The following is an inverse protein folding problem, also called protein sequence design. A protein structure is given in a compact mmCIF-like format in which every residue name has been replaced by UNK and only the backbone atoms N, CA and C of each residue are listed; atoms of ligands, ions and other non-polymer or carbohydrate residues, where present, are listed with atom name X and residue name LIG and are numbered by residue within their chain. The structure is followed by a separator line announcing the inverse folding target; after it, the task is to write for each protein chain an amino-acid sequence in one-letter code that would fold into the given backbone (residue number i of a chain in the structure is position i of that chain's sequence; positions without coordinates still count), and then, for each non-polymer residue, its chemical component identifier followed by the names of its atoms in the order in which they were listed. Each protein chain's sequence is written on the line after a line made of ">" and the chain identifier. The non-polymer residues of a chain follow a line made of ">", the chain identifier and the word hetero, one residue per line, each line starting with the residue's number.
data_IF_189579311393
#
_entry.id   IF_189579311393
#
_cell.length_a   1.000
_cell.length_b   1.000
_cell.length_c   1.000
_cell.angle_alpha   90.00
_cell.angle_beta   90.00
_cell.angle_gamma   90.00
#
_symmetry.space_group_name_H-M   'P 1'
#
loop_
_entity.id
_entity.type
_entity.pdbx_description
1 polymer ?
#
# COMPACT_ATOMS: atom_id res chain seq x y z
N UNK A 1 6.64 18.99 0.75
CA UNK A 1 6.45 17.90 0.43
C UNK A 1 7.04 16.93 -0.32
N UNK A 2 7.34 15.68 0.29
CA UNK A 2 7.93 14.77 -0.68
C UNK A 2 6.67 14.23 -1.71
N UNK A 3 7.50 13.87 -3.17
CA UNK A 3 6.51 13.49 -4.27
C UNK A 3 6.53 12.11 -4.17
N UNK A 4 5.10 11.63 -3.86
CA UNK A 4 4.79 10.22 -3.83
C UNK A 4 4.24 9.39 -5.39
N UNK A 5 5.01 9.96 -6.65
CA UNK A 5 4.90 9.65 -7.89
C UNK A 5 6.24 9.67 -8.26
N UNK A 6 6.20 8.83 -9.28
CA UNK A 6 7.67 8.59 -10.02
C UNK A 6 7.83 9.37 -11.20
N UNK A 7 9.01 9.67 -12.08
CA UNK A 7 9.22 10.05 -13.30
C UNK A 7 7.90 9.74 -14.44
N UNK A 8 7.63 8.89 -14.30
CA UNK A 8 6.24 8.37 -15.16
C UNK A 8 4.87 8.07 -14.70
N UNK A 9 4.55 9.20 -13.25
CA UNK A 9 3.29 9.59 -12.64
C UNK A 9 3.10 8.22 -12.45
N UNK A 10 3.43 7.19 -11.40
CA UNK A 10 3.05 6.51 -10.79
C UNK A 10 3.49 6.04 -9.52
N UNK A 11 2.32 5.90 -8.77
CA UNK A 11 2.69 6.02 -7.30
C UNK A 11 4.03 4.95 -6.70
N UNK A 12 4.88 5.86 -5.81
CA UNK A 12 6.09 4.86 -5.17
C UNK A 12 5.52 4.67 -4.28
N UNK A 13 5.74 3.14 -4.18
CA UNK A 13 5.54 2.24 -3.07
C UNK A 13 6.36 1.99 -1.68
N UNK A 14 6.57 3.72 -1.23
CA UNK A 14 7.25 4.10 -0.28
C UNK A 14 6.48 3.74 1.21
N UNK A 15 7.59 3.22 2.82
CA UNK A 15 6.86 2.76 3.44
C UNK A 15 5.80 3.71 4.18
N UNK A 16 5.76 4.81 3.62
CA UNK A 16 4.37 5.70 4.21
C UNK A 16 2.90 5.61 3.65
N UNK A 17 3.33 5.42 2.08
CA UNK A 17 2.32 4.80 1.24
C UNK A 17 1.61 3.36 1.72
N UNK A 18 2.43 3.04 1.94
CA UNK A 18 2.27 1.18 1.49
C UNK A 18 1.50 1.12 3.24
N UNK A 19 1.96 1.71 4.15
CA UNK A 19 1.23 1.95 5.99
C UNK A 19 0.11 2.46 5.46
N UNK A 20 0.03 3.62 4.80
CA UNK A 20 -1.52 4.32 4.63
C UNK A 20 -2.66 3.72 4.04
N UNK A 21 -2.22 2.99 2.80
CA UNK A 21 -3.21 1.67 2.21
C UNK A 21 -2.91 0.40 2.71
N UNK A 22 -2.65 -0.16 4.10
CA UNK A 22 -2.54 -1.43 4.38
C UNK A 22 -3.68 -2.03 4.46
N UNK A 23 -4.76 -1.09 4.76
CA UNK A 23 -6.14 -1.43 5.17
C UNK A 23 -6.78 -2.07 4.04
N UNK A 24 -6.11 -1.25 2.56
CA UNK A 24 -7.06 -2.11 1.18
C UNK A 24 -6.31 -3.03 0.55
N UNK A 25 -4.79 -3.00 0.82
CA UNK A 25 -3.97 -3.94 0.84
C UNK A 25 -4.47 -5.60 1.44
N UNK A 26 -4.64 -5.69 2.45
CA UNK A 26 -5.31 -6.64 3.33
C UNK A 26 -6.40 -6.94 3.26
N UNK A 27 -7.41 -6.13 2.61
CA UNK A 27 -8.44 -6.79 1.65
C UNK A 27 -8.91 -6.98 0.43
N UNK A 28 -7.76 -6.18 -0.63
CA UNK A 28 -7.80 -6.61 -1.50
C UNK A 28 -6.82 -7.52 -2.69
N UNK A 29 -5.69 -7.37 -1.74
CA UNK A 29 -4.18 -8.58 -2.09
C UNK A 29 -4.39 -9.43 -1.27
N UNK A 30 -5.49 -10.16 -0.66
CA UNK A 30 -5.37 -11.15 0.45
C UNK A 30 -5.28 -12.31 0.38
N UNK A 31 -5.84 -12.77 -1.16
CA UNK A 31 -5.53 -13.83 -1.73
C UNK A 31 -3.91 -14.44 -1.64
N UNK A 32 -3.49 -13.21 -2.44
CA UNK A 32 -1.27 -13.21 -2.95
C UNK A 32 -0.81 -13.24 -1.63
N UNK A 33 -1.48 -12.44 -0.87
CA UNK A 33 -0.73 -12.13 0.42
C UNK A 33 -0.85 -13.92 1.24
N UNK A 34 -1.32 -13.98 1.69
CA UNK A 34 -1.45 -15.42 2.16
C UNK A 34 -1.00 -16.55 1.38
N UNK A 35 -0.89 -16.27 -0.14
CA UNK A 35 -0.41 -17.87 -1.24
C UNK A 35 1.44 -17.28 -0.93
N UNK A 36 1.60 -16.14 -0.51
CA UNK A 36 2.65 -15.93 -0.45
C UNK A 36 3.40 -16.44 0.87
N UNK A 37 3.11 -16.01 1.75
CA UNK A 37 3.36 -16.54 2.97
C UNK A 37 2.85 -18.03 3.46
N UNK A 38 2.50 -18.89 2.92
CA UNK A 38 2.32 -20.28 3.18
C UNK A 38 3.29 -20.92 2.17
N UNK A 39 3.71 -20.13 1.34
CA UNK A 39 4.71 -20.46 0.16
C UNK A 39 6.59 -20.75 1.05
N UNK A 40 6.88 -19.58 1.96
CA UNK A 40 7.54 -18.95 2.56
C UNK A 40 7.65 -19.52 4.11
N UNK A 41 6.60 -20.04 4.99
CA UNK A 41 5.89 -21.18 5.51
C UNK A 41 6.51 -22.61 5.44
N UNK A 42 6.62 -22.91 4.17
CA UNK A 42 6.85 -24.53 3.53
C UNK A 42 8.31 -24.32 3.16
N UNK A 43 9.03 -23.28 2.40
CA UNK A 43 10.21 -23.19 2.37
C UNK A 43 10.82 -22.07 2.70
N UNK A 44 12.16 -21.19 3.39
CA UNK A 44 12.32 -20.31 3.59
C UNK A 44 13.34 -19.98 2.10
N UNK A 45 13.89 -20.95 1.45
CA UNK A 45 14.29 -20.40 0.26
C UNK A 45 14.12 -19.04 -1.05
N UNK A 46 14.57 -18.26 -0.99
CA UNK A 46 13.74 -17.13 -1.82
C UNK A 46 13.35 -16.87 -2.77
N UNK A 47 14.27 -18.05 -3.86
CA UNK A 47 14.07 -18.11 -5.13
C UNK A 47 12.60 -19.18 -4.89
N UNK A 48 12.03 -20.07 -4.58
CA UNK A 48 10.92 -20.59 -4.51
C UNK A 48 9.86 -20.19 -4.72
N UNK A 49 9.39 -18.50 -4.19
CA UNK A 49 8.69 -17.63 -4.36
C UNK A 49 7.88 -16.46 -4.31
N UNK A 50 9.24 -16.96 -5.63
CA UNK A 50 9.37 -15.61 -6.40
C UNK A 50 8.13 -15.03 -7.11
N UNK A 51 7.38 -16.32 -7.81
CA UNK A 51 6.55 -15.98 -8.75
C UNK A 51 5.50 -15.65 -7.64
N UNK A 52 4.80 -15.94 -6.43
CA UNK A 52 4.30 -15.55 -5.67
C UNK A 52 4.35 -13.98 -5.18
N UNK A 53 5.74 -13.91 -4.52
CA UNK A 53 6.16 -12.29 -4.58
C UNK A 53 5.93 -11.17 -5.72
N UNK A 54 5.99 -12.30 -6.77
CA UNK A 54 5.61 -11.01 -8.18
C UNK A 54 4.02 -10.87 -8.00
N UNK A 55 3.29 -11.68 -7.83
CA UNK A 55 1.84 -11.74 -7.38
C UNK A 55 1.60 -10.66 -6.71
N UNK A 56 2.13 -11.22 -5.79
CA UNK A 56 1.66 -9.59 -4.63
C UNK A 56 1.78 -8.65 -5.47
N UNK A 57 3.33 -7.95 -5.23
CA UNK A 57 3.73 -6.73 -5.73
C UNK A 57 2.68 -6.52 -7.30
N UNK A 58 2.09 -6.57 -7.66
CA UNK A 58 1.30 -6.87 -8.96
C UNK A 58 0.38 -6.32 -8.45
N UNK A 59 -0.30 -6.66 -7.41
CA UNK A 59 -1.48 -6.68 -6.93
C UNK A 59 -1.66 -5.46 -5.89
N UNK A 60 -0.70 -5.06 -5.41
CA UNK A 60 -0.51 -4.07 -5.02
C UNK A 60 -0.20 -2.79 -5.78
N UNK A 61 0.75 -2.64 -6.40
CA UNK A 61 0.47 -1.91 -7.76
C UNK A 61 -0.42 -1.67 -8.19
N UNK A 62 -1.15 -2.09 -8.87
CA UNK A 62 -2.72 -2.07 -9.67
C UNK A 62 -3.37 -1.42 -7.96
N UNK A 63 -3.29 -2.10 -7.38
CA UNK A 63 -3.92 -1.06 -5.90
C UNK A 63 -3.76 0.18 -5.74
N UNK A 64 -2.49 0.75 -6.29
CA UNK A 64 -1.98 1.98 -5.48
C UNK A 64 -2.29 2.93 -6.95
N UNK A 65 -2.10 2.36 -7.70
CA UNK A 65 -2.80 3.35 -9.43
C UNK A 65 -4.34 3.66 -8.79
N UNK A 66 -4.89 2.51 -8.80
CA UNK A 66 -6.67 2.49 -8.82
C UNK A 66 -7.15 3.52 -7.55
N UNK A 67 -6.31 3.58 -6.21
CA UNK A 67 -6.23 4.32 -5.49
C UNK A 67 -6.20 5.95 -5.33
N UNK A 68 -4.92 5.88 -6.53
CA UNK A 68 -4.52 7.39 -6.34
C UNK A 68 -5.53 8.02 -8.22
N UNK A 69 -5.64 7.39 -8.52
CA UNK A 69 -7.16 8.00 -9.84
C UNK A 69 -8.25 8.01 -8.75
N UNK A 70 -8.61 7.67 -8.27
CA UNK A 70 -10.18 7.96 -7.44
C UNK A 70 -9.80 8.50 -6.35
N UNK A 71 -8.74 8.66 -5.60
CA UNK A 71 -8.79 9.38 -4.49
C UNK A 71 -7.63 10.17 -3.62
N UNK A 72 -6.82 10.18 -4.47
CA UNK A 72 -4.78 10.68 -4.28
C UNK A 72 -5.02 11.70 -3.64
N UNK A 73 -5.84 12.72 -4.17
CA UNK A 73 -5.75 14.31 -2.80
C UNK A 73 -5.77 13.56 -1.60
N UNK A 74 -6.75 12.64 -0.94
CA UNK A 74 -7.02 12.44 0.39
C UNK A 74 -5.79 11.45 0.89
N UNK A 75 -5.32 10.42 -0.34
CA UNK A 75 -4.23 9.52 -0.18
C UNK A 75 -3.23 10.26 -0.18
N UNK A 76 -2.77 11.03 -0.81
CA UNK A 76 -1.25 12.06 -0.55
C UNK A 76 -1.33 12.63 0.71
N UNK A 77 -2.29 13.77 1.24
CA UNK A 77 -2.74 14.06 2.18
C UNK A 77 -2.12 12.72 3.38
N UNK A 78 -2.84 11.53 3.67
CA UNK A 78 -2.68 10.69 4.24
C UNK A 78 -1.25 10.24 4.88
N UNK A 79 -0.92 9.54 3.13
CA UNK A 79 1.13 9.47 3.23
C UNK A 79 1.43 10.78 3.71
N UNK A 80 1.60 11.89 3.36
CA UNK A 80 2.46 12.85 3.74
C UNK A 80 2.23 12.83 5.52
N UNK A 81 1.20 13.22 5.86
CA UNK A 81 1.15 12.91 7.69
C UNK A 81 1.90 11.49 7.98
N UNK A 82 1.66 10.34 7.19
CA UNK A 82 2.26 8.94 7.56
C UNK A 82 3.68 9.54 7.81
N UNK A 83 4.11 9.92 6.52
CA UNK A 83 5.88 10.37 5.98
C UNK A 83 6.10 11.14 7.64
N UNK A 84 5.80 12.10 8.00
CA UNK A 84 6.37 12.94 8.50
C UNK A 84 6.32 12.61 10.03
N UNK A 85 4.95 11.74 10.27
CA UNK A 85 5.34 11.12 11.72
C UNK A 85 5.84 9.41 11.63
N UNK A 86 6.76 9.44 11.05
CA UNK A 86 6.98 7.85 11.09
C UNK A 86 6.28 6.86 10.87
N UNK A 87 4.93 7.00 9.97
CA UNK A 87 4.09 6.24 10.24
C UNK A 87 2.93 5.55 11.68
N UNK A 88 3.29 6.81 12.48
CA UNK A 88 2.59 6.62 13.50
C UNK A 88 1.04 6.82 12.97
N UNK A 89 0.34 5.83 13.57
CA UNK A 89 -1.28 5.89 13.24
C UNK A 89 -1.94 7.00 14.24
N UNK A 90 -1.72 6.74 14.93
CA UNK A 90 -2.62 8.02 16.52
C UNK A 90 -2.32 9.81 15.95
N UNK A 91 -1.39 9.96 15.47
CA UNK A 91 -0.71 11.44 14.73
C UNK A 91 -1.58 11.54 13.64
N UNK A 92 -2.11 10.54 12.72
CA UNK A 92 -2.51 10.79 11.36
C UNK A 92 -4.14 10.09 11.28
N UNK A 93 -4.74 10.15 12.88
CA UNK A 93 -6.49 9.76 12.60
C UNK A 93 -7.40 10.94 11.55
N UNK A 94 -6.97 11.81 11.57
CA UNK A 94 -7.93 13.18 10.59
C UNK A 94 -7.51 12.45 9.05
N UNK A 95 -6.51 12.45 8.96
CA UNK A 95 -6.30 12.71 7.42
C UNK A 95 -6.69 10.99 7.14
N UNK A 96 -6.09 10.18 7.76
CA UNK A 96 -7.05 8.62 7.71
C UNK A 96 -8.32 8.69 7.43
N UNK A 97 -9.58 9.17 8.51
CA UNK A 97 -10.68 9.13 8.28
C UNK A 97 -11.47 10.04 7.06
N UNK A 98 -10.51 10.86 6.18
CA UNK A 98 -11.04 11.89 5.09
C UNK A 98 -10.71 10.72 4.51
N UNK A 99 -9.43 10.02 4.24
CA UNK A 99 -9.31 9.10 2.99
C UNK A 99 -10.02 8.00 3.02
N UNK A 100 -10.37 7.25 4.09
CA UNK A 100 -11.57 6.15 4.31
C UNK A 100 -13.14 6.48 4.12
N UNK A 101 -13.20 7.64 3.99
CA UNK A 101 -14.41 8.25 3.61
C UNK A 101 -14.03 8.53 1.76
N UNK A 102 -13.69 8.86 1.37
CA UNK A 102 -13.06 8.95 0.02
C UNK A 102 -13.24 7.99 -1.11
N UNK A 103 -12.34 6.63 -0.09
CA UNK A 103 -12.12 5.64 -0.79
C UNK A 103 -12.55 4.20 0.46
N UNK A 104 -14.31 3.91 0.25
CA UNK A 104 -14.07 2.60 1.29
C UNK A 104 -13.75 1.55 0.56
N UNK A 105 -13.49 0.77 1.76
CA UNK A 105 -12.92 -0.52 1.83
C UNK A 105 -13.51 -1.45 0.87
#
# INVERSE_FOLDING_TARGET
>A
MASTLDAAGQQIPTSSVLTAVAKHIGTKCRGENIAFLKCKKDDPNPEKCLDKGRQVTQCVLHLLRDLHQNCGKELDAYAGCMYYNTNEFELCRKEQKEFEKACSL
#
